data_IF_196293718349
#
_entry.id   IF_196293718349
#
_cell.length_a   1.000
_cell.length_b   1.000
_cell.length_c   1.000
_cell.angle_alpha   90.00
_cell.angle_beta   90.00
_cell.angle_gamma   90.00
#
_symmetry.space_group_name_H-M   'P 1'
#
loop_
_entity.id
_entity.type
_entity.pdbx_description
1 polymer ?
#
# COMPACT_ATOMS: atom_id res chain seq x y z
N UNK A 1 4.88 -18.55 -14.43
CA UNK A 1 6.13 -18.07 -14.37
C UNK A 1 6.96 -17.42 -13.45
N UNK A 2 7.83 -17.95 -12.52
CA UNK A 2 9.50 -17.50 -11.58
C UNK A 2 10.19 -16.72 -12.49
N UNK A 3 10.53 -15.55 -12.60
CA UNK A 3 11.50 -14.65 -12.51
C UNK A 3 12.33 -14.66 -12.12
N UNK A 4 12.67 -14.79 -10.79
CA UNK A 4 13.65 -14.17 -9.64
C UNK A 4 14.02 -16.15 -9.05
N UNK A 5 15.43 -16.69 -9.15
CA UNK A 5 15.39 -17.60 -9.32
C UNK A 5 16.71 -18.18 -7.89
N UNK A 6 17.42 -18.90 -7.67
CA UNK A 6 16.54 -20.13 -7.09
C UNK A 6 14.78 -19.67 -6.56
N UNK A 7 13.75 -20.05 -6.31
CA UNK A 7 12.67 -19.92 -5.45
C UNK A 7 12.18 -21.37 -5.10
N UNK A 8 12.90 -22.31 -4.91
CA UNK A 8 11.94 -23.34 -4.38
C UNK A 8 11.43 -23.56 -2.59
N UNK A 9 10.74 -24.19 -2.35
CA UNK A 9 10.24 -24.16 -1.25
C UNK A 9 11.98 -24.39 -0.42
N UNK A 10 11.98 -23.47 0.71
CA UNK A 10 13.19 -23.89 1.93
C UNK A 10 12.74 -23.01 3.15
N UNK A 11 13.54 -23.74 3.88
CA UNK A 11 13.47 -23.19 5.12
C UNK A 11 14.20 -21.88 6.09
N UNK A 12 12.76 -21.38 6.51
CA UNK A 12 12.89 -19.68 6.80
C UNK A 12 14.23 -19.63 8.07
N UNK A 13 15.28 -19.16 7.45
CA UNK A 13 16.54 -19.44 7.82
C UNK A 13 16.78 -18.35 7.33
N UNK A 14 17.91 -17.78 8.17
CA UNK A 14 18.66 -16.57 7.39
C UNK A 14 19.49 -16.44 6.24
N UNK A 15 20.52 -17.69 6.82
CA UNK A 15 21.13 -18.61 5.58
C UNK A 15 20.70 -18.37 4.42
N UNK A 16 18.95 -18.78 4.03
CA UNK A 16 18.59 -18.36 2.90
C UNK A 16 17.68 -17.48 2.29
N UNK A 17 17.97 -16.42 2.91
CA UNK A 17 17.14 -15.35 2.58
C UNK A 17 17.21 -15.11 1.18
N UNK A 18 18.12 -15.19 0.17
CA UNK A 18 18.52 -15.30 -1.25
C UNK A 18 17.38 -15.40 -2.00
N UNK A 19 17.08 -17.17 -1.19
CA UNK A 19 15.74 -17.36 -1.80
C UNK A 19 14.49 -17.03 -1.52
N UNK A 20 14.49 -16.92 -0.48
CA UNK A 20 13.38 -16.88 0.52
C UNK A 20 12.85 -15.06 -0.32
N UNK A 21 13.76 -14.60 -0.57
CA UNK A 21 13.36 -12.85 -1.17
C UNK A 21 13.36 -13.18 -2.88
N UNK A 22 13.86 -14.24 -3.25
CA UNK A 22 13.33 -14.36 -5.12
C UNK A 22 12.20 -14.95 -5.01
N UNK A 23 11.22 -15.83 -3.91
CA UNK A 23 10.19 -16.09 -3.81
C UNK A 23 9.14 -15.38 -3.27
N UNK A 24 9.03 -13.96 -2.48
CA UNK A 24 8.63 -12.96 -2.35
C UNK A 24 8.67 -11.86 -3.47
N UNK A 25 9.77 -11.95 -3.92
CA UNK A 25 9.57 -10.99 -5.41
C UNK A 25 8.83 -11.49 -6.58
N UNK A 26 8.83 -13.02 -6.64
CA UNK A 26 7.80 -13.15 -7.82
C UNK A 26 6.09 -13.62 -7.41
N UNK A 27 6.29 -13.45 -6.18
CA UNK A 27 4.54 -12.53 -5.21
C UNK A 27 4.27 -11.84 -6.11
N UNK A 28 5.43 -10.47 -5.83
CA UNK A 28 5.25 -9.25 -5.81
C UNK A 28 4.84 -9.36 -7.91
N UNK A 29 5.69 -9.70 -8.12
CA UNK A 29 5.28 -9.82 -10.02
C UNK A 29 4.26 -10.44 -10.08
N UNK A 30 3.57 -11.52 -9.53
CA UNK A 30 2.41 -12.25 -9.82
C UNK A 30 1.05 -11.24 -9.81
N UNK A 31 1.58 -10.52 -8.10
CA UNK A 31 0.34 -9.05 -7.98
C UNK A 31 -0.12 -8.42 -9.25
N UNK A 32 1.33 -7.57 -9.52
CA UNK A 32 1.70 -6.82 -10.43
C UNK A 32 0.66 -7.27 -11.95
N UNK A 33 0.93 -8.22 -12.36
CA UNK A 33 0.46 -9.09 -13.53
C UNK A 33 -1.54 -8.71 -13.12
N UNK A 34 -1.94 -9.44 -12.37
CA UNK A 34 -2.81 -9.26 -11.81
C UNK A 34 -3.34 -8.04 -11.88
N UNK A 35 -2.98 -6.97 -11.35
CA UNK A 35 -3.14 -5.43 -11.30
C UNK A 35 -3.20 -5.25 -13.09
N UNK A 36 -1.76 -5.13 -13.61
CA UNK A 36 -1.94 -4.61 -15.03
C UNK A 36 -3.25 -5.30 -16.08
N UNK A 37 -3.47 -6.89 -15.41
CA UNK A 37 -4.88 -7.15 -16.07
C UNK A 37 -6.15 -6.84 -15.82
N UNK A 38 -5.81 -6.30 -14.55
CA UNK A 38 -7.54 -5.54 -14.41
C UNK A 38 -7.70 -4.18 -15.23
N UNK A 39 -6.75 -3.34 -14.66
CA UNK A 39 -6.31 -2.45 -15.86
C UNK A 39 -6.82 -2.04 -17.20
N UNK A 40 -6.37 -3.35 -17.75
CA UNK A 40 -5.96 -3.55 -19.07
C UNK A 40 -7.46 -3.76 -19.46
N UNK A 41 -8.33 -4.75 -18.87
CA UNK A 41 -10.13 -4.81 -18.86
C UNK A 41 -10.80 -3.58 -18.39
N UNK A 42 -10.35 -2.74 -17.81
CA UNK A 42 -11.15 -1.40 -17.03
C UNK A 42 -10.98 -0.35 -18.49
N UNK A 43 -9.86 -0.31 -19.05
CA UNK A 43 -9.19 0.68 -20.48
C UNK A 43 -10.04 -0.18 -21.74
N UNK A 44 -10.37 -0.95 -21.91
CA UNK A 44 -11.70 -1.74 -22.84
C UNK A 44 -13.19 -1.17 -22.12
N UNK A 45 -13.18 -1.16 -21.47
CA UNK A 45 -14.72 -0.43 -21.12
C UNK A 45 -15.37 1.20 -22.02
N UNK A 46 -14.29 1.91 -21.73
CA UNK A 46 -14.37 3.08 -22.07
C UNK A 46 -15.39 3.66 -20.64
N UNK A 47 -15.14 3.47 -19.58
CA UNK A 47 -15.93 4.00 -18.63
C UNK A 47 -15.03 4.75 -17.71
N UNK A 48 -15.89 5.67 -16.69
CA UNK A 48 -15.01 6.29 -15.79
C UNK A 48 -14.99 5.47 -14.44
N UNK A 49 -13.75 4.51 -14.81
CA UNK A 49 -13.32 3.99 -13.35
C UNK A 49 -11.94 4.34 -12.83
N UNK A 50 -11.65 3.92 -11.34
CA UNK A 50 -10.48 3.77 -10.50
C UNK A 50 -10.34 2.74 -10.22
N UNK A 51 -9.04 2.59 -9.92
CA UNK A 51 -7.83 1.43 -9.70
C UNK A 51 -8.07 1.77 -7.96
N UNK A 52 -8.06 1.58 -6.89
CA UNK A 52 -7.17 1.71 -5.34
C UNK A 52 -6.58 0.33 -4.97
N UNK A 53 -4.77 0.36 -5.00
CA UNK A 53 -4.49 -0.99 -4.45
C UNK A 53 -3.37 -0.36 -2.92
N UNK A 54 -3.63 -1.30 -2.47
CA UNK A 54 -2.34 -0.95 -1.19
C UNK A 54 -2.46 -2.91 -0.67
N UNK A 55 -1.10 -2.96 -0.11
CA UNK A 55 -1.11 -4.17 0.76
C UNK A 55 -1.30 -3.63 2.47
N UNK A 56 -1.90 -4.84 2.53
CA UNK A 56 -2.42 -4.95 4.50
C UNK A 56 -0.98 -4.35 5.33
N UNK A 57 -0.08 -5.54 5.18
CA UNK A 57 1.22 -5.09 5.58
C UNK A 57 2.46 -5.57 4.38
N UNK A 58 3.65 -5.02 4.89
CA UNK A 58 4.66 -5.44 4.41
C UNK A 58 5.76 -7.26 5.15
N UNK A 59 6.33 -7.60 4.78
CA UNK A 59 7.14 -8.62 5.70
C UNK A 59 8.80 -8.47 5.12
N UNK A 60 9.24 -8.68 6.34
CA UNK A 60 10.40 -9.17 6.93
C UNK A 60 10.96 -10.29 6.35
N UNK A 61 12.31 -9.79 5.94
CA UNK A 61 13.01 -11.59 5.48
C UNK A 61 14.44 -11.33 5.64
N UNK A 62 14.70 -11.54 7.00
CA UNK A 62 15.72 -11.08 7.71
C UNK A 62 16.83 -9.87 6.93
N UNK A 63 15.85 -8.72 7.32
CA UNK A 63 16.40 -7.35 6.15
C UNK A 63 17.48 -6.96 6.92
N UNK A 64 17.41 -7.02 8.27
CA UNK A 64 18.74 -6.31 9.47
C UNK A 64 19.08 -7.22 10.58
N UNK A 65 19.63 -6.66 11.63
CA UNK A 65 20.14 -7.06 13.04
C UNK A 65 19.40 -7.81 13.14
N UNK A 66 18.09 -7.64 13.51
CA UNK A 66 16.80 -7.76 14.01
C UNK A 66 15.96 -9.60 14.20
N UNK A 67 16.81 -9.71 12.95
CA UNK A 67 17.00 -11.09 12.19
C UNK A 67 14.91 -11.42 12.05
N UNK A 68 14.21 -10.11 11.86
CA UNK A 68 12.94 -10.82 12.02
C UNK A 68 12.14 -11.49 10.48
N UNK A 69 11.62 -12.16 10.81
CA UNK A 69 11.07 -13.00 9.34
C UNK A 69 9.42 -12.69 9.68
N UNK A 70 8.91 -12.88 8.34
CA UNK A 70 7.38 -12.41 8.67
C UNK A 70 6.73 -11.01 9.19
N UNK A 71 5.50 -11.09 9.45
CA UNK A 71 5.17 -9.16 10.46
C UNK A 71 4.48 -10.09 11.43
N UNK A 72 3.70 -9.04 12.48
CA UNK A 72 3.13 -9.47 13.59
C UNK A 72 4.32 -9.10 14.77
N UNK A 73 5.59 -8.68 14.38
CA UNK A 73 6.62 -8.74 15.74
C UNK A 73 6.10 -7.35 16.87
N UNK A 74 6.50 -7.68 17.60
CA UNK A 74 6.15 -6.55 18.58
C UNK A 74 6.90 -5.47 18.45
N UNK A 75 7.90 -5.51 17.90
CA UNK A 75 8.61 -4.07 17.19
C UNK A 75 8.48 -3.73 15.87
N UNK A 76 7.64 -3.17 15.23
CA UNK A 76 7.55 -3.24 14.10
C UNK A 76 8.87 -2.76 13.10
N UNK A 77 8.72 -3.10 11.80
CA UNK A 77 9.85 -2.67 11.15
C UNK A 77 9.53 -1.35 9.80
N UNK A 78 10.14 -1.22 9.82
CA UNK A 78 10.10 -0.49 7.74
C UNK A 78 9.04 -1.56 6.76
N UNK A 79 9.78 -2.67 6.80
CA UNK A 79 9.73 -3.92 6.04
C UNK A 79 8.35 -4.39 6.40
N UNK A 80 7.86 -3.99 7.11
CA UNK A 80 6.34 -3.87 7.62
C UNK A 80 5.38 -3.57 7.74
N UNK A 81 5.66 -2.25 7.80
CA UNK A 81 4.96 -1.25 8.05
C UNK A 81 4.68 -0.01 6.41
N UNK A 82 5.53 0.01 5.73
CA UNK A 82 5.72 0.92 4.86
C UNK A 82 5.17 -0.40 3.31
N UNK A 83 3.85 -0.08 3.09
CA UNK A 83 3.31 -0.55 2.01
C UNK A 83 2.68 0.36 0.61
N UNK A 84 3.11 -0.60 -0.32
CA UNK A 84 2.60 0.14 -1.81
C UNK A 84 1.15 0.63 -1.49
N UNK A 85 0.87 1.85 -2.17
CA UNK A 85 -0.30 2.97 -2.89
C UNK A 85 -0.31 3.03 -3.70
N UNK A 86 -0.89 2.67 -4.90
CA UNK A 86 -1.64 2.61 -6.43
C UNK A 86 -3.03 2.97 -6.49
N UNK A 87 -3.20 4.36 -7.07
CA UNK A 87 -3.89 4.94 -7.61
C UNK A 87 -3.98 5.33 -9.23
N UNK A 88 -5.31 3.97 -9.70
CA UNK A 88 -5.02 4.18 -11.29
C UNK A 88 -6.57 4.75 -11.54
N UNK A 89 -6.56 5.80 -12.74
CA UNK A 89 -7.61 6.41 -12.76
C UNK A 89 -8.10 6.19 -14.65
N UNK A 90 -9.17 5.99 -14.96
CA UNK A 90 -9.13 5.93 -16.58
C UNK A 90 -9.00 7.78 -16.99
N UNK A 91 -8.72 7.53 -18.54
CA UNK A 91 -9.04 8.87 -18.89
C UNK A 91 -10.27 10.17 -19.18
N UNK A 92 -11.36 9.02 -18.91
CA UNK A 92 -12.93 9.63 -18.43
C UNK A 92 -12.64 9.91 -17.43
N UNK A 93 -12.17 9.09 -16.51
CA UNK A 93 -11.95 9.79 -14.75
C UNK A 93 -10.67 11.03 -14.72
N UNK A 94 -9.87 11.33 -15.65
CA UNK A 94 -9.67 12.03 -15.46
C UNK A 94 -9.93 13.28 -16.58
N UNK A 95 -10.42 12.91 -17.08
CA UNK A 95 -11.36 14.73 -18.07
C UNK A 95 -12.29 14.79 -16.82
N UNK A 96 -13.06 13.84 -16.32
CA UNK A 96 -14.66 14.46 -15.45
C UNK A 96 -13.72 15.01 -14.58
N UNK A 97 -12.44 14.92 -13.83
CA UNK A 97 -12.53 14.69 -12.60
C UNK A 97 -11.02 15.45 -12.25
N UNK A 98 -10.72 16.30 -13.36
CA UNK A 98 -9.24 16.74 -13.22
C UNK A 98 -8.39 17.17 -12.10
N UNK A 99 -9.14 17.83 -11.50
CA UNK A 99 -8.71 18.14 -9.59
C UNK A 99 -8.61 17.17 -8.95
N UNK A 100 -9.55 16.51 -8.90
CA UNK A 100 -9.25 15.10 -7.95
C UNK A 100 -7.99 14.58 -8.28
N UNK A 101 -7.58 13.90 -9.79
CA UNK A 101 -6.73 13.58 -9.95
C UNK A 101 -5.25 14.19 -9.62
N UNK A 102 -5.22 15.85 -10.46
CA UNK A 102 -4.10 16.65 -9.62
C UNK A 102 -3.42 16.34 -8.13
N UNK A 103 -4.94 16.81 -7.45
CA UNK A 103 -5.19 16.28 -5.69
C UNK A 103 -4.14 14.97 -5.32
N UNK A 104 -4.51 13.89 -6.03
CA UNK A 104 -4.04 12.92 -5.53
C UNK A 104 -2.48 12.35 -5.88
N UNK A 105 -2.32 13.44 -6.93
CA UNK A 105 -0.87 13.14 -7.35
C UNK A 105 -0.03 14.08 -6.84
N UNK A 106 0.01 15.21 -5.99
CA UNK A 106 0.20 15.92 -5.32
C UNK A 106 0.80 15.40 -3.70
N UNK A 107 -0.38 14.67 -3.32
CA UNK A 107 -0.81 14.32 -2.32
C UNK A 107 -0.03 12.76 -1.63
N UNK A 108 -0.09 11.97 -2.85
CA UNK A 108 0.96 10.64 -2.92
C UNK A 108 2.35 10.66 -3.10
N UNK A 109 2.98 12.30 -2.84
CA UNK A 109 3.65 12.13 -2.71
C UNK A 109 4.66 12.85 -1.50
N UNK A 110 3.56 13.45 -0.66
CA UNK A 110 3.51 13.50 0.76
C UNK A 110 3.72 12.17 1.48
N UNK A 111 3.64 10.97 0.80
CA UNK A 111 3.23 9.65 1.61
C UNK A 111 1.31 9.45 1.74
N UNK A 112 1.49 8.47 2.88
CA UNK A 112 0.00 8.24 2.86
C UNK A 112 -0.17 6.82 4.09
N UNK A 113 -1.04 7.21 4.65
CA UNK A 113 -1.13 6.18 6.17
C UNK A 113 -2.72 5.80 4.95
N UNK A 114 -2.11 4.04 5.22
CA UNK A 114 -3.02 3.40 4.60
C UNK A 114 -4.52 3.14 5.32
N UNK A 115 -4.50 3.04 6.63
CA UNK A 115 -5.48 2.53 7.24
C UNK A 115 -6.36 4.17 7.63
N UNK A 116 -5.76 5.50 8.03
CA UNK A 116 -6.19 6.56 7.80
C UNK A 116 -6.70 6.88 6.06
N UNK A 117 -6.01 6.77 5.33
CA UNK A 117 -6.47 7.39 4.37
C UNK A 117 -7.41 6.44 2.99
N UNK A 118 -7.35 5.17 3.28
CA UNK A 118 -7.29 4.63 1.84
C UNK A 118 -9.20 4.72 2.06
N UNK A 119 -9.73 4.35 3.03
CA UNK A 119 -11.50 4.58 3.17
C UNK A 119 -11.61 5.85 2.91
N UNK A 120 -11.54 6.69 3.51
CA UNK A 120 -11.97 8.34 2.56
C UNK A 120 -11.44 8.66 1.62
N UNK A 121 -10.92 8.37 0.80
CA UNK A 121 -10.12 8.34 -0.90
C UNK A 121 -10.97 7.92 -1.45
N UNK A 122 -11.23 6.47 -1.20
CA UNK A 122 -12.14 5.40 -1.69
C UNK A 122 -13.56 6.34 -2.30
N UNK A 123 -14.16 6.53 -0.58
CA UNK A 123 -15.67 7.27 -0.83
C UNK A 123 -15.44 8.04 -1.67
N UNK A 124 -14.21 9.23 -1.21
CA UNK A 124 -14.29 10.08 -2.32
C UNK A 124 -14.35 10.41 -3.73
N UNK A 125 -13.06 9.15 -4.45
CA UNK A 125 -13.45 8.60 -5.67
C UNK A 125 -14.82 8.45 -6.17
N UNK A 126 -15.81 7.57 -5.67
CA UNK A 126 -17.02 7.08 -5.76
C UNK A 126 -18.05 8.09 -5.50
N UNK A 127 -17.26 9.19 -5.26
CA UNK A 127 -18.11 10.58 -5.40
C UNK A 127 -19.55 10.62 -4.21
N UNK A 128 -18.78 9.78 -2.96
CA UNK A 128 -19.82 9.23 -1.88
C UNK A 128 -19.84 9.93 -0.58
N UNK A 129 -20.52 10.78 -0.07
CA UNK A 129 -20.17 11.40 1.22
C UNK A 129 -20.92 11.00 2.45
N UNK A 130 -20.03 10.60 3.23
CA UNK A 130 -20.01 9.95 4.42
C UNK A 130 -19.98 11.18 5.71
N UNK A 131 -21.15 11.56 6.77
CA UNK A 131 -20.65 12.18 8.00
C UNK A 131 -19.46 11.73 8.63
N UNK A 132 -19.37 10.54 9.00
CA UNK A 132 -18.59 9.82 10.02
C UNK A 132 -17.30 9.60 9.20
N UNK A 133 -16.93 10.35 7.72
CA UNK A 133 -15.64 10.74 7.13
C UNK A 133 -15.14 11.75 7.28
N UNK A 134 -14.10 11.57 7.67
CA UNK A 134 -13.19 12.55 7.28
C UNK A 134 -12.20 13.24 6.46
N UNK A 135 -12.81 14.13 5.35
CA UNK A 135 -12.74 14.46 4.29
C UNK A 135 -10.57 14.99 4.13
N UNK A 136 -10.58 15.96 5.46
CA UNK A 136 -9.16 16.11 5.25
C UNK A 136 -8.13 14.62 5.48
N UNK A 137 -8.62 13.92 5.57
CA UNK A 137 -7.66 12.81 5.49
C UNK A 137 -7.94 11.33 3.82
N UNK A 138 -8.74 12.37 3.33
CA UNK A 138 -8.75 11.59 1.77
C UNK A 138 -7.68 12.51 0.67
N UNK A 139 -7.18 11.71 0.44
CA UNK A 139 -5.88 12.03 -0.87
C UNK A 139 -6.55 12.78 -2.19
N UNK A 140 -7.57 13.04 -2.30
CA UNK A 140 -8.27 14.02 -3.31
C UNK A 140 -8.37 15.18 -2.66
N UNK A 141 -8.28 15.63 -1.68
CA UNK A 141 -8.16 16.56 -0.94
C UNK A 141 -7.19 17.55 -1.37
N UNK A 142 -7.48 18.51 -1.50
CA UNK A 142 -5.82 19.88 -1.74
C UNK A 142 -5.50 19.90 -0.25
N UNK A 143 -6.06 19.72 1.06
CA UNK A 143 -5.25 20.08 2.46
C UNK A 143 -4.99 19.35 2.83
N UNK A 144 -5.20 18.06 2.34
CA UNK A 144 -4.62 16.81 2.45
C UNK A 144 -3.44 16.81 3.21
N UNK A 145 -2.96 16.49 4.94
CA UNK A 145 -2.17 16.54 5.67
C UNK A 145 -1.56 15.19 6.43
N UNK A 146 -0.23 14.28 6.20
CA UNK A 146 0.18 13.15 6.81
C UNK A 146 0.01 13.80 8.26
N UNK A 147 -0.78 12.69 9.03
CA UNK A 147 -0.79 12.29 10.52
C UNK A 147 0.55 12.10 11.07
N UNK A 148 0.40 11.60 12.28
CA UNK A 148 1.17 10.52 13.18
C UNK A 148 0.60 9.47 12.48
N UNK A 149 1.55 8.64 12.24
CA UNK A 149 2.03 7.20 11.86
C UNK A 149 1.79 6.32 13.16
N UNK A 150 0.68 5.30 13.39
CA UNK A 150 0.65 4.56 14.61
C UNK A 150 0.63 3.10 14.14
N UNK A 151 1.08 2.69 15.11
CA UNK A 151 1.23 1.00 14.95
C UNK A 151 0.83 0.35 16.30
N UNK A 152 -0.28 -0.50 16.53
CA UNK A 152 -0.86 -1.52 17.50
C UNK A 152 0.38 -2.43 18.08
N UNK A 153 0.25 -2.37 19.27
CA UNK A 153 1.35 -2.87 20.04
C UNK A 153 0.21 -4.72 20.32
N UNK A 154 1.08 -5.12 21.06
CA UNK A 154 0.28 -6.64 21.43
C UNK A 154 -0.71 -6.26 22.43
N UNK A 155 -1.34 -5.24 23.24
CA UNK A 155 -1.79 -4.88 23.98
C UNK A 155 -3.01 -4.54 23.69
N UNK A 156 -3.04 -3.86 21.99
CA UNK A 156 -4.14 -2.44 21.57
C UNK A 156 -3.88 -1.43 21.23
N UNK A 157 -2.84 -1.46 22.03
CA UNK A 157 -2.80 0.32 22.49
C UNK A 157 -2.08 0.97 20.88
N UNK A 158 -2.48 1.71 20.65
CA UNK A 158 -1.74 2.63 19.84
C UNK A 158 -0.89 3.71 20.01
N UNK A 159 0.43 3.11 19.44
CA UNK A 159 1.91 3.78 19.66
C UNK A 159 2.52 4.47 18.44
N UNK A 160 3.20 5.73 18.87
CA UNK A 160 3.84 6.49 17.49
C UNK A 160 4.35 5.25 16.63
N UNK A 161 4.48 5.41 15.40
CA UNK A 161 5.28 4.40 15.03
C UNK A 161 7.22 4.74 14.71
N UNK A 162 7.26 5.91 14.90
CA UNK A 162 8.18 6.62 14.97
C UNK A 162 9.30 6.02 16.11
N UNK A 163 8.00 5.34 17.65
CA UNK A 163 9.17 5.04 18.62
C UNK A 163 9.89 3.78 18.73
N UNK A 164 9.17 3.29 17.08
CA UNK A 164 9.91 1.46 16.97
C UNK A 164 11.10 1.96 15.63
N UNK A 165 10.99 2.77 14.53
CA UNK A 165 11.70 3.14 13.75
C UNK A 165 13.36 4.14 13.82
N UNK A 166 13.70 3.56 14.36
CA UNK A 166 15.17 5.08 15.02
C UNK A 166 16.35 4.66 14.30
#
# INVERSE_FOLDING_TARGET
NARFLPDKPTEAKAENRPQLLNAYDNTILHTDRILARLIGILRTRHCISAVLYTSDHGENIFDDSRHLFLHASPRPSEYDTDVPLLVWTSEQFGRQYPQVVNAMRSNLRKGAESNASVFPTMLSIAGIRARACADSLSLTNRTYRLGTRYYLDDHNHAVPLSTFLK
#
